data_IF_654161198543
#
_entry.id   IF_654161198543
#
_cell.length_a   1.000
_cell.length_b   1.000
_cell.length_c   1.000
_cell.angle_alpha   90.00
_cell.angle_beta   90.00
_cell.angle_gamma   90.00
#
_symmetry.space_group_name_H-M   'P 1'
#
loop_
_entity.id
_entity.type
_entity.pdbx_description
1 polymer ?
#
# COMPACT_ATOMS: atom_id res chain seq x y z
N UNK A 1 -8.79 -12.94 0.15
CA UNK A 1 -7.90 -12.24 -0.51
C UNK A 1 -8.66 -10.57 -1.04
N UNK A 2 -9.74 -11.18 -2.03
CA UNK A 2 -10.39 -9.58 -2.34
C UNK A 2 -10.31 -9.33 -1.20
N UNK A 3 -11.44 -9.73 -0.21
CA UNK A 3 -12.29 -9.24 0.84
C UNK A 3 -11.19 -8.13 2.11
N UNK A 4 -10.01 -9.00 2.51
CA UNK A 4 -8.95 -8.57 3.37
C UNK A 4 -8.37 -7.29 2.48
N UNK A 5 -8.29 -7.03 1.10
CA UNK A 5 -7.37 -6.08 0.07
C UNK A 5 -8.42 -5.00 0.23
N UNK A 6 -9.81 -5.32 0.16
CA UNK A 6 -10.89 -4.39 0.22
C UNK A 6 -10.74 -3.66 1.61
N UNK A 7 -10.18 -4.32 2.97
CA UNK A 7 -10.66 -3.80 4.32
C UNK A 7 -9.14 -2.91 4.51
N UNK A 8 -8.31 -3.77 4.12
CA UNK A 8 -7.08 -3.05 4.55
C UNK A 8 -6.86 -2.24 3.99
N UNK A 9 -7.67 -1.97 2.64
CA UNK A 9 -7.58 -0.24 1.72
C UNK A 9 -8.68 0.60 2.55
N UNK A 10 -9.62 0.03 3.16
CA UNK A 10 -10.45 1.23 4.07
C UNK A 10 -9.97 1.39 4.97
N UNK A 11 -9.15 0.39 5.76
CA UNK A 11 -8.56 0.84 7.03
C UNK A 11 -7.67 2.08 6.94
N UNK A 12 -6.70 1.77 5.52
CA UNK A 12 -5.47 2.80 5.50
C UNK A 12 -6.51 4.23 4.75
N UNK A 13 -7.63 4.11 4.29
CA UNK A 13 -8.18 5.60 4.02
C UNK A 13 -8.45 5.81 5.50
N UNK A 14 -9.23 5.45 5.78
CA UNK A 14 -10.20 5.74 7.53
C UNK A 14 -8.61 6.61 8.09
N UNK A 15 -7.16 5.91 8.19
CA UNK A 15 -5.96 6.00 9.16
C UNK A 15 -5.58 7.47 8.24
N UNK A 16 -5.67 7.44 7.08
CA UNK A 16 -5.18 8.96 6.28
C UNK A 16 -6.08 9.87 6.63
N UNK A 17 -7.34 9.82 6.64
CA UNK A 17 -8.97 10.62 7.30
C UNK A 17 -8.44 11.27 8.32
N UNK A 18 -7.89 10.34 9.67
CA UNK A 18 -8.04 11.06 10.86
C UNK A 18 -7.13 11.51 11.59
N UNK A 19 -5.89 11.55 10.09
CA UNK A 19 -5.00 12.18 10.43
C UNK A 19 -4.24 13.15 9.48
N UNK A 20 -5.87 13.93 8.72
CA UNK A 20 -5.67 15.20 8.09
C UNK A 20 -4.94 14.89 6.16
N UNK A 21 -4.83 13.28 6.01
CA UNK A 21 -3.74 13.06 4.58
C UNK A 21 -4.80 13.15 3.95
N UNK A 22 -5.37 13.73 2.75
CA UNK A 22 -6.05 13.38 1.67
C UNK A 22 -5.15 12.20 1.18
N UNK A 23 -6.80 11.30 1.03
CA UNK A 23 -6.44 10.02 -0.08
C UNK A 23 -7.94 9.74 -0.45
N UNK A 24 -7.87 8.80 -1.85
CA UNK A 24 -8.89 8.61 -2.28
C UNK A 24 -8.57 7.10 -2.53
N UNK A 25 -10.03 6.17 -2.47
CA UNK A 25 -9.66 4.45 -2.58
C UNK A 25 -10.01 4.27 -4.51
N UNK A 26 -9.65 3.90 -5.19
CA UNK A 26 -10.22 3.19 -6.66
C UNK A 26 -9.79 4.55 -7.25
N UNK A 27 -8.96 5.09 -7.59
CA UNK A 27 -8.65 5.95 -8.81
C UNK A 27 -8.43 6.04 -9.84
N UNK A 28 -9.20 6.42 -10.76
CA UNK A 28 -8.60 5.88 -11.89
C UNK A 28 -7.34 7.45 -12.44
N UNK A 29 -6.05 6.70 -12.81
CA UNK A 29 -5.27 7.42 -13.01
C UNK A 29 -5.04 7.63 -14.28
N UNK A 30 -5.91 7.26 -15.69
CA UNK A 30 -6.10 7.49 -16.44
C UNK A 30 -4.54 6.53 -17.63
N UNK A 31 -3.78 5.87 -16.56
CA UNK A 31 -2.21 5.45 -16.86
C UNK A 31 -3.05 4.22 -18.23
N UNK A 32 -2.24 4.84 -19.52
CA UNK A 32 -2.44 3.56 -20.83
C UNK A 32 -1.35 2.41 -20.47
N UNK A 33 -1.77 1.38 -20.81
CA UNK A 33 -1.13 -0.18 -20.73
C UNK A 33 0.13 -0.34 -21.82
N UNK A 34 0.71 -1.53 -21.85
CA UNK A 34 2.07 -1.26 -22.89
C UNK A 34 1.31 -2.08 -24.41
N UNK A 35 0.03 -1.98 -24.28
CA UNK A 35 -0.83 -2.09 -25.42
C UNK A 35 -2.38 -1.25 -25.54
N UNK A 36 -2.17 0.00 -25.34
CA UNK A 36 -3.04 0.95 -25.56
C UNK A 36 -4.40 0.19 -24.64
N UNK A 37 -4.58 -0.60 -23.94
CA UNK A 37 -4.83 -0.92 -22.49
C UNK A 37 -4.83 -0.41 -21.65
N UNK A 38 -5.68 0.36 -21.00
CA UNK A 38 -6.24 1.46 -19.71
C UNK A 38 -5.66 0.12 -18.84
N UNK A 39 -4.46 0.75 -17.87
CA UNK A 39 -4.56 0.30 -16.38
C UNK A 39 -5.43 0.14 -15.47
N UNK A 40 -5.26 -0.84 -14.81
CA UNK A 40 -5.95 -0.51 -13.66
C UNK A 40 -6.23 0.24 -12.72
N UNK A 41 -7.31 0.93 -12.27
CA UNK A 41 -7.29 1.91 -11.11
C UNK A 41 -6.31 1.56 -9.96
N UNK A 42 -5.28 2.64 -9.75
CA UNK A 42 -4.47 2.75 -8.64
C UNK A 42 -5.44 2.20 -7.50
N UNK A 43 -5.25 1.52 -6.10
CA UNK A 43 -6.03 1.15 -5.03
C UNK A 43 -5.91 2.42 -4.30
N UNK A 44 -5.09 3.30 -4.07
CA UNK A 44 -5.38 4.28 -3.90
C UNK A 44 -4.78 5.35 -4.04
N UNK A 45 -4.90 7.06 -4.06
CA UNK A 45 -4.14 8.00 -4.40
C UNK A 45 -4.13 8.86 -2.91
N UNK A 46 -2.84 8.90 -2.81
CA UNK A 46 -2.04 10.42 -1.66
C UNK A 46 -1.97 11.30 -1.89
N UNK A 47 -3.03 12.23 -1.77
CA UNK A 47 -2.48 13.95 -1.97
C UNK A 47 -1.66 14.24 -1.53
N UNK A 48 -0.55 15.08 -2.61
CA UNK A 48 0.29 16.29 -1.50
C UNK A 48 1.61 15.11 -0.66
N UNK A 49 2.02 14.27 -0.56
CA UNK A 49 2.29 12.97 -0.11
C UNK A 49 3.79 13.53 0.16
N UNK A 50 4.44 13.30 -0.60
CA UNK A 50 5.63 13.32 -1.07
C UNK A 50 7.08 14.48 -1.82
N UNK A 51 6.89 15.29 -0.94
CA UNK A 51 7.25 17.09 -1.42
C UNK A 51 6.43 17.63 -2.18
N UNK A 52 4.85 17.56 -1.94
CA UNK A 52 4.10 18.04 -2.79
C UNK A 52 3.22 17.04 -3.80
N UNK A 53 3.83 16.02 -3.93
CA UNK A 53 3.40 15.41 -5.10
C UNK A 53 2.21 14.44 -4.71
N UNK A 54 1.04 14.13 -5.72
CA UNK A 54 0.22 13.22 -5.53
C UNK A 54 0.80 11.63 -5.79
N UNK A 55 0.40 10.44 -4.92
CA UNK A 55 1.32 9.55 -5.11
C UNK A 55 0.30 8.47 -5.38
N UNK A 56 0.37 7.44 -6.44
CA UNK A 56 -0.60 6.49 -6.44
C UNK A 56 0.17 5.07 -5.56
N UNK A 57 -0.83 4.40 -4.95
CA UNK A 57 -0.55 3.34 -4.25
C UNK A 57 -0.95 2.14 -4.53
N UNK A 58 -0.55 1.12 -5.16
CA UNK A 58 -0.67 -0.14 -5.47
C UNK A 58 -0.55 -1.02 -4.21
N UNK A 59 -1.80 -1.56 -3.92
CA UNK A 59 -2.11 -2.65 -2.36
C UNK A 59 -2.21 -3.83 -2.72
N UNK A 60 -1.04 -4.82 -2.42
CA UNK A 60 -1.12 -6.10 -3.36
C UNK A 60 -0.93 -6.56 -1.75
N UNK A 61 -2.09 -7.95 -1.97
CA UNK A 61 -1.93 -8.81 -0.65
C UNK A 61 -2.09 -10.26 -1.11
N UNK A 62 -1.09 -11.13 -0.84
CA UNK A 62 -0.61 -12.53 -1.16
C UNK A 62 -1.17 -13.69 0.40
N UNK A 63 -1.96 -14.37 -0.12
CA UNK A 63 -2.30 -15.67 0.39
C UNK A 63 -1.81 -16.74 -0.11
N UNK A 64 -0.52 -17.22 0.82
CA UNK A 64 0.14 -18.60 0.11
C UNK A 64 -0.40 -20.15 -0.32
N UNK A 65 -2.00 -19.78 -0.18
CA UNK A 65 -2.01 -21.45 -0.20
C UNK A 65 -2.30 -21.85 -1.73
N UNK A 66 -1.71 -20.80 -2.72
CA UNK A 66 -1.54 -21.52 -3.98
C UNK A 66 -0.43 -21.81 -5.01
N UNK A 67 0.35 -21.83 -4.36
CA UNK A 67 1.67 -22.17 -5.39
C UNK A 67 2.49 -23.49 -5.13
N UNK A 68 2.14 -24.42 -5.98
CA UNK A 68 3.16 -25.81 -6.04
C UNK A 68 4.77 -25.42 -6.53
N UNK A 69 5.51 -25.70 -4.98
CA UNK A 69 6.63 -25.11 -5.17
C UNK A 69 7.39 -24.16 -4.22
N UNK A 70 7.08 -25.59 -2.66
CA UNK A 70 7.53 -24.74 -1.55
C UNK A 70 8.98 -25.01 -1.30
N UNK A 71 9.61 -25.57 -1.75
CA UNK A 71 11.06 -25.64 -1.09
C UNK A 71 12.24 -24.87 -0.50
N UNK A 72 11.96 -23.93 -1.42
CA UNK A 72 12.86 -22.70 -1.66
C UNK A 72 12.05 -21.51 -1.27
N UNK A 73 10.71 -21.33 -0.79
CA UNK A 73 10.48 -20.73 -0.87
C UNK A 73 10.37 -19.50 1.02
N UNK A 74 10.99 -18.29 0.71
CA UNK A 74 11.34 -17.20 1.53
C UNK A 74 10.20 -16.12 1.77
N UNK A 75 9.42 -16.26 2.59
CA UNK A 75 8.06 -15.31 2.73
C UNK A 75 8.92 -13.55 2.14
N UNK A 76 10.14 -13.19 2.90
CA UNK A 76 10.28 -12.33 2.72
C UNK A 76 10.79 -11.72 1.63
N UNK A 77 11.69 -12.75 0.70
CA UNK A 77 12.17 -12.09 -0.39
C UNK A 77 10.94 -12.30 -1.80
N UNK A 78 9.98 -13.06 -1.49
CA UNK A 78 8.52 -13.27 -2.04
C UNK A 78 7.80 -11.86 -2.19
N UNK A 79 8.15 -11.15 -0.70
CA UNK A 79 7.05 -9.79 -0.66
C UNK A 79 8.05 -9.07 -1.74
N UNK A 80 9.32 -9.19 -1.40
CA UNK A 80 10.42 -7.90 -2.08
C UNK A 80 10.39 -8.30 -3.80
N UNK A 81 10.35 -9.42 -4.32
CA UNK A 81 10.40 -9.58 -5.40
C UNK A 81 8.86 -8.64 -6.27
N UNK A 82 7.84 -8.77 -5.75
CA UNK A 82 6.35 -8.53 -6.13
C UNK A 82 6.23 -7.63 -5.99
N UNK A 83 7.04 -6.69 -4.66
CA UNK A 83 6.99 -5.16 -4.90
C UNK A 83 7.60 -4.71 -6.03
N UNK A 84 9.06 -4.97 -6.34
CA UNK A 84 9.96 -4.95 -7.24
C UNK A 84 9.18 -4.80 -8.81
N UNK A 85 8.84 -5.84 -9.21
CA UNK A 85 7.68 -6.10 -10.17
C UNK A 85 6.85 -5.59 -10.34
N UNK A 86 6.29 -4.75 -9.61
CA UNK A 86 4.96 -3.68 -9.44
C UNK A 86 6.11 -1.91 -9.75
N UNK A 87 6.79 -1.69 -8.94
CA UNK A 87 7.40 -0.86 -9.09
C UNK A 87 7.94 -0.43 -10.73
N UNK A 88 8.76 -1.80 -11.20
CA UNK A 88 8.84 -1.52 -12.61
C UNK A 88 8.03 -1.49 -13.37
N UNK A 89 6.49 -1.72 -13.57
CA UNK A 89 5.63 -1.34 -13.96
C UNK A 89 4.98 -0.17 -14.08
N UNK A 90 5.42 0.38 -12.72
CA UNK A 90 4.53 1.59 -12.84
C UNK A 90 4.91 2.67 -12.51
N UNK A 91 6.17 2.83 -11.66
CA UNK A 91 6.92 3.58 -11.29
C UNK A 91 7.17 4.64 -12.23
N UNK A 92 7.75 4.67 -13.63
CA UNK A 92 8.17 5.41 -14.49
C UNK A 92 6.60 6.24 -15.64
N UNK A 93 5.73 5.37 -15.40
CA UNK A 93 4.58 5.46 -16.10
C UNK A 93 3.74 6.71 -15.17
N UNK A 94 3.83 6.72 -13.92
CA UNK A 94 3.24 7.80 -12.90
C UNK A 94 3.94 8.55 -12.97
N UNK A 95 5.70 8.54 -12.81
CA UNK A 95 6.32 9.65 -13.50
C UNK A 95 5.60 10.60 -14.04
N UNK A 96 5.95 9.58 -15.56
CA UNK A 96 5.51 10.21 -16.83
C UNK A 96 4.17 11.44 -17.20
N UNK A 97 2.99 11.41 -16.08
CA UNK A 97 1.80 11.90 -15.58
C UNK A 97 1.90 12.72 -14.71
N UNK A 98 3.24 13.27 -13.67
CA UNK A 98 3.73 13.93 -12.43
C UNK A 98 2.88 12.87 -11.44
N UNK A 99 3.26 11.85 -11.22
CA UNK A 99 2.58 11.35 -9.90
C UNK A 99 3.77 10.28 -9.64
N UNK A 100 3.95 10.55 -8.09
CA UNK A 100 4.52 9.50 -7.73
C UNK A 100 3.80 8.06 -7.37
N UNK A 101 5.11 6.88 -7.31
CA UNK A 101 4.54 5.26 -7.14
C UNK A 101 5.01 4.60 -6.20
N UNK A 102 3.90 4.13 -5.11
CA UNK A 102 4.87 3.30 -4.30
C UNK A 102 3.57 2.16 -4.43
N UNK A 103 4.77 1.07 -3.55
CA UNK A 103 4.00 -0.51 -3.94
C UNK A 103 3.62 -0.36 -2.31
N UNK A 104 2.20 -1.22 -1.94
CA UNK A 104 2.66 -1.83 -0.55
C UNK A 104 1.70 -3.23 -0.92
N UNK A 105 3.15 -3.54 -0.60
CA UNK A 105 2.94 -5.13 -0.63
C UNK A 105 3.05 -5.69 1.32
N UNK A 106 1.89 -6.64 1.42
CA UNK A 106 1.42 -7.11 2.88
C UNK A 106 1.11 -8.97 2.67
N UNK A 107 1.68 -9.24 3.37
CA UNK A 107 1.83 -11.08 3.62
C UNK A 107 0.92 -11.40 4.72
N UNK A 108 -0.04 -11.94 4.49
CA UNK A 108 -0.96 -12.91 5.67
C UNK A 108 -0.20 -13.18 6.83
N UNK A 109 1.05 -13.72 6.66
CA UNK A 109 1.59 -14.37 7.99
C UNK A 109 2.20 -12.98 8.71
N UNK A 110 2.03 -11.98 8.40
CA UNK A 110 2.39 -10.73 9.05
C UNK A 110 3.86 -9.39 8.73
N UNK A 111 4.17 -10.10 7.94
CA UNK A 111 5.10 -9.65 6.68
C UNK A 111 5.06 -8.24 5.96
N UNK A 112 5.91 -7.17 6.00
CA UNK A 112 5.45 -6.07 5.06
C UNK A 112 6.76 -5.67 4.18
N UNK A 113 6.50 -4.79 2.89
CA UNK A 113 7.70 -4.88 2.69
C UNK A 113 8.00 -3.30 3.02
N UNK A 114 9.44 -2.86 3.05
CA UNK A 114 10.51 -1.53 3.11
C UNK A 114 9.14 -0.07 2.99
N UNK A 115 9.18 -0.24 1.81
CA UNK A 115 8.52 0.83 1.29
C UNK A 115 6.51 0.66 2.17
N UNK A 116 5.92 0.09 2.55
CA UNK A 116 5.06 -0.12 3.19
C UNK A 116 5.42 0.63 4.79
N UNK A 117 6.77 -0.22 5.56
CA UNK A 117 6.69 0.33 6.31
C UNK A 117 7.13 1.76 6.63
N UNK A 118 7.93 2.03 5.75
CA UNK A 118 8.17 3.47 5.26
C UNK A 118 6.90 4.85 4.99
N UNK A 119 5.62 4.19 4.69
CA UNK A 119 4.01 4.75 4.23
C UNK A 119 3.99 4.67 6.39
N UNK A 120 3.87 3.41 6.72
CA UNK A 120 3.38 3.07 7.92
C UNK A 120 3.85 4.19 9.43
N UNK A 121 5.44 4.67 9.06
CA UNK A 121 6.35 5.63 9.82
C UNK A 121 5.71 7.02 9.49
N UNK A 122 5.83 7.24 8.12
CA UNK A 122 5.58 8.75 7.89
C UNK A 122 4.18 8.76 8.55
N UNK A 123 3.19 8.04 8.11
CA UNK A 123 1.70 7.99 8.94
C UNK A 123 1.60 8.32 10.30
N UNK A 124 2.45 7.60 11.14
CA UNK A 124 3.12 7.67 12.78
C UNK A 124 3.46 9.19 12.72
N UNK A 125 4.50 9.84 12.28
CA UNK A 125 5.45 11.04 12.30
C UNK A 125 4.04 12.20 12.06
N UNK A 126 2.84 12.19 11.27
CA UNK A 126 2.01 13.06 10.82
C UNK A 126 0.86 12.87 12.12
N UNK A 127 0.63 11.44 12.67
CA UNK A 127 -0.05 11.73 14.29
C UNK A 127 0.82 11.68 15.36
N UNK A 128 2.10 11.72 15.41
CA UNK A 128 2.76 12.49 16.79
C UNK A 128 2.42 14.27 17.07
N UNK A 129 2.50 14.39 15.47
CA UNK A 129 2.14 15.75 15.79
C UNK A 129 0.81 16.52 15.84
N UNK A 130 -0.06 15.56 16.14
CA UNK A 130 -1.86 15.78 16.22
C UNK A 130 -2.24 14.80 17.76
N UNK A 131 -1.94 14.57 18.79
CA UNK A 131 -2.38 14.41 19.59
C UNK A 131 -1.60 12.85 19.62
N UNK A 132 -1.97 12.82 21.44
CA UNK A 132 -0.85 10.97 22.23
C UNK A 132 -2.06 10.23 21.65
N UNK A 133 -3.60 10.37 22.16
CA UNK A 133 -4.17 9.14 22.29
C UNK A 133 -4.31 8.71 20.62
N UNK A 134 -4.02 9.32 19.65
CA UNK A 134 -4.07 8.87 18.04
C UNK A 134 -2.90 7.82 18.33
N UNK A 135 -1.67 7.86 18.82
CA UNK A 135 -0.72 6.84 18.63
C UNK A 135 -1.04 5.19 19.21
N UNK A 136 -2.00 5.35 20.12
CA UNK A 136 -2.58 4.10 20.60
C UNK A 136 -3.73 3.73 19.86
N UNK A 137 -4.36 4.15 19.49
CA UNK A 137 -5.20 3.99 18.03
C UNK A 137 -4.51 3.30 16.94
N UNK A 138 -3.34 3.85 16.02
CA UNK A 138 -2.27 3.14 15.28
C UNK A 138 -1.68 1.66 16.18
N UNK A 139 -1.16 1.82 17.07
CA UNK A 139 -0.74 0.91 17.66
C UNK A 139 -1.77 -0.41 17.15
N UNK A 140 -2.96 -0.39 17.99
CA UNK A 140 -4.07 -0.94 17.88
C UNK A 140 -4.67 -1.41 16.21
N UNK A 141 -4.29 -0.02 15.33
CA UNK A 141 -5.08 -0.07 14.21
C UNK A 141 -4.16 -1.33 13.30
N UNK A 142 -2.51 -0.81 13.26
CA UNK A 142 -1.45 -1.80 13.12
C UNK A 142 -1.90 -3.35 13.47
N UNK A 143 -2.03 -3.78 14.81
CA UNK A 143 -2.05 -4.57 15.49
C UNK A 143 -3.56 -5.03 15.10
N UNK A 144 -4.55 -4.70 14.77
CA UNK A 144 -5.63 -5.02 14.30
C UNK A 144 -5.69 -5.40 12.39
N UNK A 145 -4.57 -5.20 11.63
CA UNK A 145 -4.64 -4.46 10.31
C UNK A 145 -3.75 -6.10 10.37
N UNK A 146 -2.62 -6.62 11.24
CA UNK A 146 -1.92 -7.60 11.68
C UNK A 146 -2.66 -9.05 11.92
N UNK A 147 -3.87 -8.51 12.79
CA UNK A 147 -4.86 -9.29 13.29
C UNK A 147 -5.46 -9.70 12.26
N UNK A 148 -6.39 -8.98 11.32
CA UNK A 148 -7.26 -9.55 10.72
C UNK A 148 -6.50 -10.08 9.14
N UNK A 149 -4.91 -9.75 9.25
CA UNK A 149 -4.14 -10.58 7.93
C UNK A 149 -3.52 -12.11 8.90
N UNK A 150 -3.75 -12.45 10.48
CA UNK A 150 -4.00 -13.37 10.40
C UNK A 150 -5.01 -14.94 10.48
#
# INVERSE_FOLDING_TARGET
LKHHHNIVSDIIVDICYRYGISASKKVDIGLNGVRDKPLRPANMLLYLWDGGIDVCEDLTGSSHLAQTGMVDFISGRAVIDVAQCKCSKYMDRCAAIGYGFLSFYFFFLGELEADAVTLLKRIRKFSITQHIEACAAIIFLIGLVSLLLK
#
